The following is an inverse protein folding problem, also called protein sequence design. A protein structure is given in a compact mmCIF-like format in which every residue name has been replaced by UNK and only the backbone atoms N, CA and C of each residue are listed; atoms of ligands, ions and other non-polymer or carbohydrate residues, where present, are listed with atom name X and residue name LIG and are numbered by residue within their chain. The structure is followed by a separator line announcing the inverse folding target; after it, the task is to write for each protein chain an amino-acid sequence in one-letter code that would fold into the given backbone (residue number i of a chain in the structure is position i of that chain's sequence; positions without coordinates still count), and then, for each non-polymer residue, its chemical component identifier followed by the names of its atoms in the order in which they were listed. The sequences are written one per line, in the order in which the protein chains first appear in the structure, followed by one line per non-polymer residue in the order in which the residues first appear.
data_IF_235141924370
#
_entry.id   IF_235141924370
#
_cell.length_a   1.000
_cell.length_b   1.000
_cell.length_c   1.000
_cell.angle_alpha   90.00
_cell.angle_beta   90.00
_cell.angle_gamma   90.00
#
_symmetry.space_group_name_H-M   'P 1'
#
loop_
_entity.id
_entity.type
_entity.pdbx_description
1 polymer ?
#
# COMPACT_ATOMS: atom_id res chain seq x y z
N UNK A 1 -14.28 -15.75 -3.76
CA UNK A 1 -13.36 -14.80 -4.10
C UNK A 1 -13.77 -13.76 -3.69
N UNK A 2 -12.65 -13.25 -3.57
CA UNK A 2 -12.53 -11.61 -2.69
C UNK A 2 -11.61 -11.37 -3.26
N UNK A 3 -11.70 -10.04 -3.83
CA UNK A 3 -11.14 -9.38 -4.09
C UNK A 3 -10.80 -8.10 -3.18
N UNK A 4 -10.55 -8.11 -1.89
CA UNK A 4 -10.68 -7.08 -1.10
C UNK A 4 -8.88 -6.64 -1.20
N UNK A 5 -8.22 -6.32 -2.08
CA UNK A 5 -6.80 -5.72 -2.23
C UNK A 5 -6.38 -4.77 -1.85
N UNK A 6 -5.95 -3.81 -0.82
CA UNK A 6 -5.36 -2.71 -0.35
C UNK A 6 -3.92 -2.30 -1.54
N UNK A 7 -4.04 -1.25 -2.09
CA UNK A 7 -2.74 -0.79 -3.22
C UNK A 7 -2.15 0.10 -2.42
N UNK A 8 -1.06 -0.08 -1.88
CA UNK A 8 0.18 0.95 -1.69
C UNK A 8 0.57 1.61 -3.02
N UNK A 9 0.36 2.90 -2.82
CA UNK A 9 0.64 4.00 -3.52
C UNK A 9 2.07 5.17 -2.99
N UNK A 10 2.98 5.09 -3.68
CA UNK A 10 4.04 5.57 -3.04
C UNK A 10 4.22 7.31 -3.64
N UNK A 11 4.75 7.97 -2.60
CA UNK A 11 5.07 9.14 -3.42
C UNK A 11 5.64 9.32 -4.25
N UNK A 12 6.72 8.50 -4.59
CA UNK A 12 7.77 8.23 -5.14
C UNK A 12 7.29 7.91 -6.73
N UNK A 13 7.61 8.96 -7.75
CA UNK A 13 7.64 8.30 -8.94
C UNK A 13 8.22 7.37 -9.50
N UNK A 14 9.22 7.07 -8.93
CA UNK A 14 10.16 5.84 -9.13
C UNK A 14 9.71 4.41 -8.74
N UNK A 15 8.94 4.22 -7.84
CA UNK A 15 8.34 3.47 -7.44
C UNK A 15 6.57 3.05 -8.04
N UNK A 16 6.85 1.79 -7.77
CA UNK A 16 5.58 1.28 -8.93
C UNK A 16 4.29 0.73 -7.34
N UNK A 17 3.16 0.89 -7.83
CA UNK A 17 2.59 0.32 -6.59
C UNK A 17 2.20 -0.82 -6.38
N UNK A 18 1.98 -1.53 -4.98
CA UNK A 18 2.08 -2.94 -4.67
C UNK A 18 0.66 -3.02 -3.95
N UNK A 19 0.05 -4.06 -4.30
CA UNK A 19 -0.77 -4.69 -3.89
C UNK A 19 -0.69 -5.97 -2.82
N UNK A 20 -1.54 -5.67 -1.57
CA UNK A 20 -1.60 -6.82 -0.33
C UNK A 20 -2.81 -7.05 -0.36
N UNK A 21 -3.20 -8.06 0.56
CA UNK A 21 -4.61 -8.51 1.06
C UNK A 21 -4.86 -8.16 2.19
N UNK A 22 -4.21 -7.81 3.11
CA UNK A 22 -4.55 -7.05 4.04
C UNK A 22 -4.17 -5.63 4.36
N UNK A 23 -4.88 -4.95 5.00
CA UNK A 23 -4.14 -3.48 5.46
C UNK A 23 -3.61 -3.40 6.19
N UNK A 24 -3.33 -4.41 6.74
CA UNK A 24 -2.28 -4.30 8.23
C UNK A 24 -0.85 -4.61 6.95
N UNK A 25 -0.92 -5.68 6.06
CA UNK A 25 0.10 -5.76 5.41
C UNK A 25 0.46 -4.42 4.20
N UNK A 26 -0.09 -3.71 3.86
CA UNK A 26 -0.06 -2.88 3.26
C UNK A 26 0.69 -1.89 3.73
N UNK A 27 -0.23 -1.45 5.22
CA UNK A 27 0.44 -0.79 5.89
C UNK A 27 2.08 -0.64 6.46
N UNK A 28 2.39 -1.55 7.04
CA UNK A 28 3.55 -2.12 7.20
C UNK A 28 4.69 -2.03 6.16
N UNK A 29 4.46 -2.34 4.72
CA UNK A 29 5.15 -2.55 4.00
C UNK A 29 5.78 -0.72 3.61
N UNK A 30 4.47 -0.27 3.68
CA UNK A 30 4.52 1.29 3.25
C UNK A 30 5.40 1.69 4.04
N UNK A 31 5.00 1.43 5.47
CA UNK A 31 5.91 2.40 6.59
C UNK A 31 7.33 2.11 6.36
N UNK A 32 7.37 0.62 6.27
CA UNK A 32 9.14 0.04 6.37
C UNK A 32 9.98 1.04 4.93
N UNK A 33 9.51 0.64 4.05
CA UNK A 33 9.64 0.96 2.72
C UNK A 33 10.14 2.59 2.26
N UNK A 34 8.92 3.32 2.84
CA UNK A 34 8.49 4.97 2.60
C UNK A 34 8.61 5.34 3.67
N UNK A 35 8.35 4.74 4.73
CA UNK A 35 8.02 5.88 5.78
C UNK A 35 6.19 6.32 6.22
N UNK A 36 6.08 6.96 7.01
CA UNK A 36 4.97 6.88 8.09
C UNK A 36 4.20 7.69 6.63
N UNK A 37 4.33 8.71 5.81
CA UNK A 37 3.66 9.69 5.82
C UNK A 37 4.07 9.55 3.91
N UNK A 38 4.71 8.94 3.35
CA UNK A 38 5.18 9.02 2.36
C UNK A 38 4.78 8.12 1.42
N UNK A 39 3.22 7.30 1.50
CA UNK A 39 2.55 6.61 0.76
C UNK A 39 1.09 6.89 0.94
N UNK A 40 0.55 6.51 0.35
CA UNK A 40 -1.39 5.92 0.11
C UNK A 40 -1.51 4.85 0.03
N UNK A 41 -2.74 4.08 0.93
CA UNK A 41 -2.95 3.08 0.50
C UNK A 41 -4.61 3.41 0.09
N UNK A 42 -4.52 2.47 -0.57
CA UNK A 42 -6.14 2.59 -1.59
C UNK A 42 -6.79 1.18 -1.01
N UNK A 43 -8.18 0.83 -0.76
CA UNK A 43 -8.58 0.06 -0.22
C UNK A 43 -9.93 -0.21 -1.06
N UNK A 44 -10.64 -1.33 -1.63
CA UNK A 44 -11.84 -1.29 -2.07
C UNK A 44 -13.51 -0.79 -1.51
N UNK A 45 -13.23 -0.85 -0.11
CA UNK A 45 -14.18 -0.59 0.86
C UNK A 45 -13.77 0.47 1.62
#
# INVERSE_FOLDING_TARGET
MNEWFCTVFPNDLDEMPQDFESYAEAKEYGDEMFGESNYTIESPC
#
